data_IF_404539278784
#
_entry.id   IF_404539278784
#
_cell.length_a   1.000
_cell.length_b   1.000
_cell.length_c   1.000
_cell.angle_alpha   90.00
_cell.angle_beta   90.00
_cell.angle_gamma   90.00
#
_symmetry.space_group_name_H-M   'P 1'
#
loop_
_entity.id
_entity.type
_entity.pdbx_description
1 polymer ?
#
# COMPACT_ATOMS: atom_id res chain seq x y z
N UNK A 1 -9.50 3.36 53.72
CA UNK A 1 -8.74 4.11 52.87
C UNK A 1 -7.66 3.18 51.87
N UNK A 2 -6.70 2.55 52.42
CA UNK A 2 -5.67 1.60 51.97
C UNK A 2 -6.04 1.16 50.40
N UNK A 3 -6.90 0.56 51.02
CA UNK A 3 -7.85 -0.85 49.92
C UNK A 3 -8.39 -0.08 48.60
N UNK A 4 -8.91 1.14 48.66
CA UNK A 4 -9.55 1.83 47.33
C UNK A 4 -8.68 1.89 47.19
N UNK A 5 -7.37 2.82 46.67
CA UNK A 5 -6.11 3.02 46.15
C UNK A 5 -5.69 2.06 45.48
N UNK A 6 -5.92 0.88 45.69
CA UNK A 6 -5.05 -0.65 45.02
C UNK A 6 -6.27 -0.94 44.08
N UNK A 7 -7.49 -0.71 43.81
CA UNK A 7 -8.53 -1.14 43.24
C UNK A 7 -8.70 0.03 41.92
N UNK A 8 -8.20 1.04 42.06
CA UNK A 8 -8.09 2.06 41.01
C UNK A 8 -7.12 1.85 39.82
N UNK A 9 -5.70 1.54 40.24
CA UNK A 9 -4.54 0.57 39.14
C UNK A 9 -4.71 -0.54 38.81
N UNK A 10 -6.21 -1.10 38.84
CA UNK A 10 -5.83 -3.06 38.12
C UNK A 10 -7.17 -2.24 36.59
N UNK A 11 -7.63 -0.73 36.23
CA UNK A 11 -8.30 -0.57 35.25
C UNK A 11 -7.08 0.27 34.64
N UNK A 12 -6.12 0.39 34.46
CA UNK A 12 -5.05 0.81 33.69
C UNK A 12 -4.00 0.22 32.77
N UNK A 13 -5.09 -1.01 32.10
CA UNK A 13 -4.31 -1.90 31.29
C UNK A 13 -4.14 -1.05 29.90
N UNK A 14 -2.84 -0.84 29.58
CA UNK A 14 -2.47 0.09 28.76
C UNK A 14 -2.59 -0.52 27.72
N UNK A 15 -4.36 -0.08 26.78
CA UNK A 15 -4.67 -0.40 25.05
C UNK A 15 -3.50 0.18 24.34
N UNK A 16 -2.63 -1.31 24.05
CA UNK A 16 -2.30 -1.18 23.27
C UNK A 16 -2.75 -0.85 21.70
N UNK A 17 -2.50 0.81 21.45
CA UNK A 17 -3.76 1.34 20.08
C UNK A 17 -2.70 0.70 19.00
N UNK A 18 -3.61 0.01 18.18
CA UNK A 18 -3.43 -0.08 16.82
C UNK A 18 -2.73 0.57 16.19
N UNK A 19 -1.75 1.58 15.74
CA UNK A 19 -1.80 2.55 14.89
C UNK A 19 -2.04 1.79 13.69
N UNK A 20 -3.02 3.25 12.41
CA UNK A 20 -3.07 3.09 11.21
C UNK A 20 -1.98 2.34 10.41
N UNK A 21 -2.52 1.57 9.22
CA UNK A 21 -0.80 1.60 8.79
C UNK A 21 -1.71 2.65 6.91
N UNK A 22 -0.33 2.98 6.50
CA UNK A 22 -0.53 3.89 4.85
C UNK A 22 0.81 3.15 4.45
N UNK A 23 0.35 2.98 2.75
CA UNK A 23 -0.96 2.78 2.26
C UNK A 23 -2.09 1.75 2.59
N UNK A 24 -3.33 1.85 2.31
CA UNK A 24 -3.99 0.79 2.75
C UNK A 24 -5.30 0.70 1.44
N UNK A 25 -5.88 -0.78 1.97
CA UNK A 25 -7.24 -1.06 1.09
C UNK A 25 -8.23 -0.52 1.86
N UNK A 26 -9.28 0.02 1.34
CA UNK A 26 -10.84 0.62 1.77
C UNK A 26 -11.85 0.20 0.89
N UNK A 27 -13.15 -0.23 0.83
CA UNK A 27 -14.62 -0.17 0.54
C UNK A 27 -15.12 0.80 0.38
N UNK A 28 -15.95 1.46 -0.30
CA UNK A 28 -16.85 2.43 -0.50
C UNK A 28 -17.91 2.27 0.31
N UNK A 29 -18.97 2.88 1.37
CA UNK A 29 -19.69 2.83 2.11
C UNK A 29 -20.26 4.04 2.40
N UNK A 30 -21.56 3.64 2.55
CA UNK A 30 -22.52 4.70 3.16
C UNK A 30 -22.96 5.50 1.89
N UNK A 31 -22.94 4.84 0.77
CA UNK A 31 -22.85 5.99 -0.85
C UNK A 31 -24.59 5.00 -1.04
N UNK A 32 -25.72 6.37 -1.44
CA UNK A 32 -26.69 5.27 -2.64
C UNK A 32 -26.44 4.74 -3.33
N UNK A 33 -27.49 3.77 -3.86
CA UNK A 33 -26.68 3.02 -4.74
C UNK A 33 -27.08 3.40 -6.63
N UNK A 34 -27.78 4.20 -6.34
CA UNK A 34 -27.89 5.63 -7.47
C UNK A 34 -27.29 6.51 -7.62
N UNK A 35 -26.34 6.73 -6.81
CA UNK A 35 -25.28 7.76 -6.01
C UNK A 35 -23.27 7.03 -6.50
N UNK A 36 -22.80 8.30 -6.28
CA UNK A 36 -21.46 7.72 -6.35
C UNK A 36 -20.89 8.86 -5.53
N UNK A 37 -19.36 7.86 -5.08
CA UNK A 37 -18.30 8.79 -4.20
C UNK A 37 -17.11 9.18 -5.42
N UNK A 38 -17.65 11.17 -5.17
CA UNK A 38 -16.67 11.66 -6.26
C UNK A 38 -15.17 11.91 -5.60
N UNK A 39 -14.16 11.55 -6.74
CA UNK A 39 -12.34 11.97 -6.54
C UNK A 39 -12.60 13.13 -6.83
N UNK A 40 -12.29 14.19 -6.12
CA UNK A 40 -12.10 15.40 -6.14
C UNK A 40 -10.37 15.75 -6.46
N UNK A 41 -10.22 17.17 -7.32
CA UNK A 41 -8.99 17.59 -7.49
C UNK A 41 -7.85 17.71 -6.26
N UNK A 42 -8.87 18.19 -5.20
CA UNK A 42 -8.45 18.81 -3.87
C UNK A 42 -9.28 18.11 -2.76
N UNK A 43 -9.03 17.96 -1.39
CA UNK A 43 -9.09 17.53 -0.53
C UNK A 43 -10.46 18.99 -0.28
N UNK A 44 -11.04 19.28 -0.86
CA UNK A 44 -12.57 19.99 -0.51
C UNK A 44 -13.89 19.62 -1.51
N UNK A 45 -15.00 19.65 -0.81
CA UNK A 45 -15.99 19.30 -1.56
C UNK A 45 -16.43 20.31 -2.55
N UNK A 46 -15.88 21.12 -2.68
CA UNK A 46 -16.22 22.50 -3.74
C UNK A 46 -15.01 22.25 -4.81
N UNK A 47 -14.21 21.04 -4.51
CA UNK A 47 -12.95 21.28 -5.73
C UNK A 47 -13.97 20.50 -6.78
N UNK A 48 -12.88 20.71 -8.17
CA UNK A 48 -13.25 19.84 -9.17
C UNK A 48 -13.40 18.50 -9.03
N UNK A 49 -14.21 17.33 -9.36
CA UNK A 49 -14.65 16.41 -9.61
C UNK A 49 -13.26 16.08 -10.82
N UNK A 50 -12.36 15.37 -10.29
CA UNK A 50 -11.28 14.25 -11.63
C UNK A 50 -11.92 12.98 -11.88
N UNK A 51 -12.83 11.89 -10.95
CA UNK A 51 -13.39 10.94 -11.01
C UNK A 51 -14.30 10.57 -10.05
N UNK A 52 -15.27 9.45 -10.13
CA UNK A 52 -15.94 8.93 -9.11
C UNK A 52 -15.45 7.71 -9.02
N UNK A 53 -16.40 6.73 -7.80
CA UNK A 53 -15.94 5.43 -7.48
C UNK A 53 -17.49 5.15 -6.79
N UNK A 54 -17.72 3.94 -7.25
CA UNK A 54 -19.23 3.15 -7.18
C UNK A 54 -19.86 2.79 -5.98
N UNK A 55 -20.80 3.09 -5.60
CA UNK A 55 -21.31 2.65 -4.28
C UNK A 55 -20.65 1.36 -3.77
N UNK A 56 -20.87 0.35 -4.27
CA UNK A 56 -19.63 -0.71 -4.08
C UNK A 56 -18.80 -1.07 -4.59
N UNK A 57 -17.92 0.12 -4.90
CA UNK A 57 -16.70 -0.29 -5.03
C UNK A 57 -15.91 -0.58 -3.78
N UNK A 58 -14.90 -1.64 -4.02
CA UNK A 58 -14.00 -2.56 -3.12
C UNK A 58 -12.40 -2.65 -3.23
N UNK A 59 -11.24 -2.38 -2.41
CA UNK A 59 -9.79 -2.42 -2.76
C UNK A 59 -9.52 -1.05 -3.57
N UNK A 60 -9.94 -0.07 -2.84
CA UNK A 60 -9.67 0.97 -2.92
C UNK A 60 -8.30 1.73 -2.22
N UNK A 61 -7.39 1.51 -2.47
CA UNK A 61 -5.77 2.24 -2.42
C UNK A 61 -5.98 3.50 -2.02
N UNK A 62 -5.92 3.75 -0.72
CA UNK A 62 -5.33 5.22 -0.20
C UNK A 62 -4.33 5.28 0.47
N UNK A 63 -3.37 6.34 -0.58
CA UNK A 63 -2.19 6.42 -0.10
C UNK A 63 -1.79 6.82 0.77
N UNK A 64 -2.47 7.87 1.53
CA UNK A 64 -2.53 8.77 2.82
C UNK A 64 -3.45 9.59 2.95
N UNK A 65 -3.69 9.93 4.27
CA UNK A 65 -4.43 11.38 4.41
C UNK A 65 -4.07 11.95 4.52
N UNK A 66 -5.17 12.96 4.45
CA UNK A 66 -4.70 14.86 4.75
C UNK A 66 -4.58 14.88 6.31
N UNK A 67 -4.30 15.78 6.81
CA UNK A 67 -3.71 15.64 8.57
C UNK A 67 -4.86 16.27 9.43
N UNK A 68 -6.46 16.27 9.07
CA UNK A 68 -7.47 16.11 9.52
C UNK A 68 -7.94 14.90 9.91
N UNK A 69 -7.51 14.02 8.89
CA UNK A 69 -8.09 12.53 8.42
C UNK A 69 -9.54 12.53 8.05
N UNK A 70 -9.85 13.94 7.05
CA UNK A 70 -11.50 13.76 6.47
C UNK A 70 -11.42 13.50 5.04
N UNK A 71 -9.80 13.59 4.79
CA UNK A 71 -9.58 13.24 3.34
C UNK A 71 -8.52 12.18 2.38
N UNK A 72 -8.59 10.88 1.76
CA UNK A 72 -7.88 10.41 1.50
C UNK A 72 -6.98 11.25 0.24
N UNK A 73 -6.01 10.58 -0.19
CA UNK A 73 -4.87 11.15 -1.40
C UNK A 73 -5.62 9.21 -2.21
N UNK A 74 -6.16 9.51 -3.22
CA UNK A 74 -6.09 8.29 -4.21
C UNK A 74 -5.83 8.31 -5.72
N UNK A 75 -5.10 7.53 -6.66
CA UNK A 75 -4.67 7.46 -7.99
C UNK A 75 -6.40 7.19 -8.62
N UNK A 76 -6.18 8.01 -9.91
CA UNK A 76 -7.58 8.14 -10.58
C UNK A 76 -6.47 8.12 -12.06
N UNK A 77 -6.68 7.47 -13.09
CA UNK A 77 -6.08 7.33 -14.48
C UNK A 77 -4.78 7.41 -13.99
N UNK A 78 -3.96 8.44 -14.28
CA UNK A 78 -2.52 9.00 -14.43
C UNK A 78 -2.24 10.19 -13.48
N UNK A 79 -3.59 10.17 -13.06
CA UNK A 79 -3.57 11.44 -11.69
C UNK A 79 -3.88 11.19 -10.16
N UNK A 80 -4.39 12.19 -9.19
CA UNK A 80 -4.66 11.89 -8.26
C UNK A 80 -5.45 12.95 -7.89
N UNK A 81 -6.37 12.26 -6.93
CA UNK A 81 -7.13 13.48 -6.30
C UNK A 81 -7.52 13.09 -4.65
N UNK A 82 -8.64 13.73 -3.84
CA UNK A 82 -8.81 13.46 -2.88
C UNK A 82 -10.45 12.53 -2.54
N UNK A 83 -10.78 11.90 -1.48
CA UNK A 83 -11.88 11.46 -1.57
C UNK A 83 -12.22 11.23 0.03
N UNK A 84 -13.49 11.81 0.57
CA UNK A 84 -13.83 11.64 1.67
C UNK A 84 -13.53 10.50 2.39
N UNK A 85 -12.93 10.29 3.57
CA UNK A 85 -12.99 9.52 4.20
C UNK A 85 -13.90 8.65 4.90
N UNK A 86 -14.63 9.69 4.90
CA UNK A 86 -16.41 9.18 5.52
C UNK A 86 -17.17 8.20 4.87
N UNK A 87 -16.90 8.37 4.17
CA UNK A 87 -17.35 6.99 2.61
C UNK A 87 -16.38 6.12 2.04
N UNK A 88 -15.45 5.86 2.97
CA UNK A 88 -14.55 4.53 3.24
C UNK A 88 -14.23 3.72 4.42
N UNK A 89 -14.86 2.33 4.65
CA UNK A 89 -14.75 1.56 5.54
C UNK A 89 -13.16 0.72 5.47
N UNK A 90 -11.92 1.29 6.33
CA UNK A 90 -11.03 0.47 6.09
C UNK A 90 -10.98 -1.47 5.92
N UNK A 91 -10.09 -2.21 5.00
CA UNK A 91 -10.17 -3.18 5.01
C UNK A 91 -9.55 -3.47 6.30
N UNK A 92 -9.83 -4.64 7.22
CA UNK A 92 -9.04 -4.77 8.42
C UNK A 92 -7.53 -5.63 8.24
N UNK A 93 -7.31 -5.74 9.01
CA UNK A 93 -5.58 -6.87 9.10
C UNK A 93 -4.45 -5.65 9.04
N UNK A 94 -4.40 -4.41 8.09
CA UNK A 94 -3.69 -3.41 7.66
C UNK A 94 -3.19 -2.14 8.87
N UNK A 95 -2.69 -2.88 10.43
CA UNK A 95 -1.91 -1.99 10.86
C UNK A 95 -0.59 -1.99 10.99
N UNK A 96 0.13 -1.08 11.55
CA UNK A 96 1.54 -0.47 11.51
C UNK A 96 2.34 -1.77 11.73
N UNK A 97 3.07 -2.08 10.79
CA UNK A 97 4.02 -3.05 10.93
C UNK A 97 3.57 -4.59 10.54
N UNK A 98 2.49 -4.15 10.12
CA UNK A 98 1.40 -5.36 9.09
C UNK A 98 1.84 -5.56 7.88
N UNK A 99 2.32 -6.96 7.51
CA UNK A 99 2.65 -6.69 5.89
C UNK A 99 1.92 -6.42 4.88
N UNK A 100 1.89 -4.71 4.57
CA UNK A 100 0.80 -4.46 3.12
C UNK A 100 1.04 -5.60 2.01
N UNK A 101 -0.45 -5.53 2.18
CA UNK A 101 -1.14 -6.01 0.21
C UNK A 101 -0.56 -6.34 -0.81
N UNK A 102 0.69 -5.81 -1.19
CA UNK A 102 1.29 -5.61 -2.07
C UNK A 102 0.69 -6.15 -3.57
N UNK A 103 0.12 -5.56 -4.27
CA UNK A 103 -0.32 -6.59 -5.35
C UNK A 103 0.53 -5.95 -6.65
N UNK A 104 1.19 -5.15 -6.81
CA UNK A 104 2.28 -4.71 -8.04
C UNK A 104 3.32 -3.25 -7.43
N UNK A 105 4.54 -3.92 -8.04
CA UNK A 105 5.56 -3.00 -8.12
C UNK A 105 6.08 -2.68 -9.10
N UNK A 106 6.80 -1.25 -9.75
CA UNK A 106 7.30 -1.26 -10.75
C UNK A 106 8.56 0.27 -11.00
N UNK A 107 9.23 0.06 -11.22
CA UNK A 107 10.70 1.56 -12.11
C UNK A 107 10.40 1.83 -13.56
N UNK A 108 10.49 2.99 -13.43
CA UNK A 108 10.22 3.54 -14.79
C UNK A 108 12.32 3.41 -15.00
N UNK A 109 12.59 3.44 -16.41
CA UNK A 109 13.75 2.84 -16.85
C UNK A 109 15.26 2.05 -15.85
N UNK A 110 15.39 1.26 -16.36
CA UNK A 110 14.67 0.26 -17.28
C UNK A 110 13.13 -0.04 -17.00
N UNK A 111 12.44 -0.26 -17.71
CA UNK A 111 11.20 -0.31 -17.39
C UNK A 111 10.87 -1.35 -17.00
N UNK A 112 10.34 -2.03 -15.98
CA UNK A 112 10.78 -3.21 -14.61
C UNK A 112 9.18 -3.30 -14.29
N UNK A 113 8.44 -4.35 -13.88
CA UNK A 113 7.59 -4.92 -12.92
C UNK A 113 7.63 -6.03 -12.09
N UNK A 114 6.76 -6.14 -10.90
CA UNK A 114 6.26 -7.35 -10.62
C UNK A 114 5.20 -7.17 -10.09
N UNK A 115 4.13 -8.30 -10.46
CA UNK A 115 2.79 -8.61 -9.65
C UNK A 115 2.78 -9.57 -8.65
N UNK A 116 2.29 -9.38 -7.56
CA UNK A 116 2.10 -10.39 -6.48
C UNK A 116 0.95 -11.28 -6.25
N UNK A 117 1.22 -12.19 -6.39
CA UNK A 117 -0.29 -13.26 -6.50
C UNK A 117 -0.33 -14.74 -5.61
N UNK A 118 -0.86 -14.64 -4.47
CA UNK A 118 -0.17 -15.83 -3.23
C UNK A 118 0.60 -15.27 -2.84
N UNK A 119 1.96 -16.66 -3.18
CA UNK A 119 2.88 -16.91 -2.95
C UNK A 119 3.90 -16.66 -4.27
N UNK A 120 3.39 -16.14 -5.19
CA UNK A 120 3.88 -16.11 -6.37
C UNK A 120 4.44 -14.46 -6.68
N UNK A 121 5.91 -14.30 -6.89
CA UNK A 121 6.14 -12.99 -7.21
C UNK A 121 6.64 -13.05 -9.12
N UNK A 122 5.91 -12.61 -10.03
CA UNK A 122 5.86 -12.41 -11.33
C UNK A 122 6.57 -11.29 -11.66
N UNK A 123 7.65 -11.70 -12.29
CA UNK A 123 8.49 -10.39 -12.35
C UNK A 123 8.43 -10.29 -14.10
N UNK A 124 8.56 -9.02 -14.53
CA UNK A 124 8.42 -8.68 -16.61
C UNK A 124 8.91 -7.89 -16.61
N UNK A 125 9.81 -7.47 -17.59
CA UNK A 125 10.35 -6.81 -17.92
C UNK A 125 10.44 -6.52 -19.58
N UNK A 126 10.75 -5.23 -19.90
CA UNK A 126 10.53 -5.40 -21.76
C UNK A 126 11.60 -6.07 -22.45
N UNK A 127 12.82 -6.21 -22.30
CA UNK A 127 14.06 -6.66 -22.40
C UNK A 127 13.70 -8.31 -22.39
N UNK A 128 13.37 -8.72 -21.38
CA UNK A 128 13.69 -10.25 -20.98
C UNK A 128 12.10 -11.04 -21.07
N UNK A 129 12.05 -12.46 -20.71
CA UNK A 129 11.15 -13.79 -20.76
C UNK A 129 10.55 -12.87 -19.29
N UNK A 130 8.92 -13.14 -18.90
CA UNK A 130 8.79 -12.82 -17.59
C UNK A 130 9.65 -14.16 -16.69
N UNK A 131 9.78 -13.75 -15.09
CA UNK A 131 9.95 -15.09 -14.73
C UNK A 131 9.84 -14.73 -13.34
N UNK A 132 8.69 -16.12 -12.79
CA UNK A 132 8.49 -16.41 -11.50
C UNK A 132 9.00 -17.13 -10.63
N UNK A 133 9.17 -16.41 -8.97
CA UNK A 133 9.84 -17.02 -7.93
C UNK A 133 8.54 -16.91 -7.00
N UNK A 134 8.90 -17.74 -6.25
CA UNK A 134 8.04 -18.68 -4.96
C UNK A 134 8.40 -17.82 -4.00
N UNK A 135 7.47 -17.08 -2.92
CA UNK A 135 7.56 -16.18 -2.30
C UNK A 135 8.06 -17.60 -0.69
N UNK A 136 9.17 -17.62 -0.26
CA UNK A 136 9.49 -18.17 0.50
C UNK A 136 9.35 -17.69 2.07
N UNK A 137 9.64 -15.92 1.65
CA UNK A 137 9.61 -15.39 3.23
C UNK A 137 8.92 -14.26 3.03
N UNK A 138 8.22 -13.72 3.84
CA UNK A 138 7.61 -12.19 3.90
C UNK A 138 7.39 -12.03 5.34
N UNK A 139 7.44 -10.71 5.29
CA UNK A 139 7.08 -9.85 6.51
C UNK A 139 7.84 -8.82 7.05
N UNK A 140 7.75 -7.42 7.87
CA UNK A 140 8.10 -7.10 8.93
C UNK A 140 9.67 -7.15 8.98
N UNK A 141 10.45 -6.26 8.83
CA UNK A 141 12.27 -5.56 9.54
C UNK A 141 11.30 -5.76 11.04
N UNK A 142 12.65 -6.43 11.37
CA UNK A 142 13.14 -5.72 12.73
C UNK A 142 13.49 -4.54 13.46
N UNK A 143 12.70 -3.89 14.42
CA UNK A 143 12.71 -2.30 15.05
C UNK A 143 12.25 -1.41 14.67
N UNK A 144 11.57 -2.09 13.06
CA UNK A 144 11.01 -0.73 12.33
C UNK A 144 9.64 -1.47 11.80
N UNK A 145 8.79 -0.18 11.97
CA UNK A 145 7.03 -0.76 11.62
C UNK A 145 7.07 -0.28 9.99
N UNK A 146 7.96 0.35 9.50
CA UNK A 146 7.41 1.38 7.88
C UNK A 146 8.21 0.38 7.00
N UNK A 147 9.21 -0.60 7.42
CA UNK A 147 9.89 -1.31 6.50
C UNK A 147 9.68 -3.04 6.63
N UNK A 148 9.44 -3.55 4.94
CA UNK A 148 9.03 -5.11 4.70
C UNK A 148 9.96 -6.04 3.67
N UNK A 149 9.59 -7.10 3.04
CA UNK A 149 10.75 -7.70 2.61
C UNK A 149 9.50 -8.74 1.87
N UNK A 150 10.62 -9.18 0.77
CA UNK A 150 9.97 -10.85 0.00
C UNK A 150 11.19 -11.32 -0.66
N UNK A 151 11.38 -12.31 0.12
CA UNK A 151 12.41 -13.36 -0.65
C UNK A 151 11.43 -14.40 -1.25
N UNK A 152 11.95 -14.73 -2.44
CA UNK A 152 11.60 -15.35 -3.52
C UNK A 152 12.17 -16.36 -3.86
N UNK A 153 12.16 -17.52 -4.35
CA UNK A 153 12.92 -18.17 -5.41
C UNK A 153 12.72 -18.94 -6.68
N UNK A 154 13.18 -18.86 -8.04
CA UNK A 154 12.64 -19.95 -9.07
C UNK A 154 14.00 -20.62 -9.77
N UNK A 155 12.98 -20.79 -10.52
CA UNK A 155 14.95 -21.35 -11.90
C UNK A 155 15.40 -20.99 -12.16
N UNK A 156 15.69 -19.42 -12.54
CA UNK A 156 16.62 -18.65 -12.82
C UNK A 156 17.34 -17.68 -11.57
N UNK A 157 17.14 -18.00 -10.19
CA UNK A 157 17.66 -17.55 -9.20
C UNK A 157 16.63 -17.17 -8.22
N UNK A 158 17.09 -15.92 -7.32
CA UNK A 158 16.52 -15.49 -6.00
C UNK A 158 15.74 -14.10 -6.81
N UNK A 159 14.89 -13.82 -5.99
CA UNK A 159 14.57 -11.65 -6.04
C UNK A 159 14.28 -11.81 -4.73
N UNK A 160 14.80 -10.58 -4.32
CA UNK A 160 14.78 -10.17 -2.76
C UNK A 160 14.64 -8.57 -3.38
N UNK A 161 13.06 -8.11 -2.48
CA UNK A 161 12.40 -7.02 -2.32
C UNK A 161 12.44 -6.50 -1.06
N UNK A 162 13.12 -5.28 -0.79
CA UNK A 162 12.99 -4.81 0.33
C UNK A 162 11.90 -3.80 0.02
N UNK A 163 10.67 -3.41 0.97
CA UNK A 163 9.90 -2.38 0.62
C UNK A 163 9.86 -1.10 1.89
N UNK A 164 9.85 -0.26 1.64
CA UNK A 164 9.63 1.16 3.06
C UNK A 164 8.03 1.95 2.54
N UNK A 165 7.93 1.83 3.45
CA UNK A 165 6.23 2.89 3.70
C UNK A 165 7.16 4.66 3.65
N UNK A 166 6.92 5.57 2.49
CA UNK A 166 7.33 6.52 2.15
C UNK A 166 6.50 6.64 0.55
N UNK A 167 6.38 8.22 0.57
CA UNK A 167 6.05 9.10 -1.08
C UNK A 167 6.83 8.65 -1.59
N UNK A 168 6.47 7.81 -3.00
CA UNK A 168 6.95 7.25 -3.93
C UNK A 168 6.71 8.14 -5.40
N UNK A 169 7.66 7.86 -6.53
CA UNK A 169 6.83 8.76 -8.16
C UNK A 169 7.98 7.75 -9.08
N UNK A 170 6.87 7.51 -9.97
CA UNK A 170 7.08 6.75 -11.18
C UNK A 170 7.92 7.86 -11.83
N UNK A 171 7.82 9.24 -11.62
CA UNK A 171 8.49 10.54 -12.25
C UNK A 171 8.05 10.14 -13.90
N UNK A 172 6.82 9.28 -14.27
CA UNK A 172 6.11 10.03 -15.62
C UNK A 172 4.66 10.01 -15.56
N UNK A 173 4.28 9.98 -14.70
CA UNK A 173 2.62 10.14 -13.96
C UNK A 173 3.08 11.01 -13.17
N UNK A 174 1.30 11.65 -13.01
CA UNK A 174 0.97 12.71 -11.58
C UNK A 174 0.67 11.70 -10.67
N UNK A 175 0.78 9.98 -10.62
CA UNK A 175 0.03 9.18 -9.87
C UNK A 175 1.23 9.38 -8.49
N UNK A 176 0.36 9.31 -7.12
CA UNK A 176 1.00 9.15 -6.00
C UNK A 176 1.61 7.56 -5.51
N UNK A 177 2.60 7.18 -4.68
CA UNK A 177 2.70 5.90 -4.31
C UNK A 177 2.99 6.15 -2.56
N UNK A 178 2.49 5.45 -1.87
CA UNK A 178 2.73 5.44 -0.31
C UNK A 178 3.64 3.90 -0.51
N UNK A 179 4.38 3.45 -1.09
CA UNK A 179 5.11 2.01 -1.02
C UNK A 179 6.38 2.69 -1.92
N UNK A 180 7.74 2.56 -1.75
CA UNK A 180 9.22 2.29 -2.65
C UNK A 180 9.65 0.96 -1.84
N UNK A 181 10.33 0.60 -3.07
CA UNK A 181 10.86 -0.75 -3.25
C UNK A 181 12.17 -0.44 -3.63
N UNK A 182 13.19 -1.88 -3.41
CA UNK A 182 14.41 -1.70 -3.38
C UNK A 182 14.29 -3.56 -3.89
N UNK A 183 14.51 -3.62 -5.66
CA UNK A 183 14.40 -4.96 -5.74
C UNK A 183 16.35 -5.57 -6.24
N UNK A 184 16.66 -6.70 -5.46
CA UNK A 184 17.84 -7.32 -5.64
C UNK A 184 17.32 -8.58 -6.88
N UNK A 185 17.55 -8.43 -7.78
CA UNK A 185 16.96 -9.43 -9.25
C UNK A 185 18.10 -10.61 -9.20
N UNK A 186 18.38 -11.71 -9.15
CA UNK A 186 19.25 -12.66 -9.76
C UNK A 186 19.16 -13.50 -10.73
N UNK A 187 19.76 -13.34 -11.73
CA UNK A 187 19.87 -13.62 -13.36
C UNK A 187 21.55 -14.27 -13.16
N UNK A 188 21.45 -14.71 -14.75
CA UNK A 188 22.40 -15.36 -15.19
C UNK A 188 23.56 -14.58 -15.44
N UNK A 189 23.61 -13.15 -15.76
CA UNK A 189 24.73 -11.97 -15.44
C UNK A 189 25.08 -11.71 -14.02
N UNK A 190 24.17 -12.26 -13.29
CA UNK A 190 24.77 -11.60 -11.83
C UNK A 190 23.49 -10.67 -10.84
N UNK A 191 23.51 -9.92 -10.18
CA UNK A 191 23.13 -9.09 -9.57
C UNK A 191 22.38 -7.60 -10.07
N UNK A 192 21.02 -7.88 -10.09
CA UNK A 192 20.42 -6.34 -10.79
C UNK A 192 19.99 -6.13 -9.45
N UNK A 193 20.22 -4.36 -9.37
CA UNK A 193 19.62 -3.41 -8.32
C UNK A 193 18.46 -2.54 -9.31
N UNK A 194 17.11 -2.86 -8.86
CA UNK A 194 16.22 -1.90 -9.23
C UNK A 194 15.44 -1.41 -8.42
N UNK A 195 15.02 -0.16 -8.65
CA UNK A 195 13.98 0.92 -7.68
C UNK A 195 12.74 0.90 -8.21
N UNK A 196 12.07 1.24 -7.17
CA UNK A 196 10.53 1.15 -7.80
C UNK A 196 9.56 2.24 -6.65
N UNK A 197 8.42 1.82 -7.46
CA UNK A 197 6.96 2.24 -6.58
C UNK A 197 6.25 0.82 -6.72
N UNK A 198 5.61 0.80 -5.78
CA UNK A 198 4.65 -0.21 -5.10
C UNK A 198 2.72 0.57 -5.00
N UNK A 199 2.32 -0.72 -5.21
CA UNK A 199 0.34 -0.61 -5.13
C UNK A 199 -0.05 -1.63 -4.64
N UNK A 200 -0.76 -1.76 -3.76
CA UNK A 200 -1.79 -2.32 -3.40
C UNK A 200 -2.79 -2.65 -3.93
N UNK A 201 -3.23 -2.00 -5.29
CA UNK A 201 -4.40 -2.46 -5.78
C UNK A 201 -3.41 -2.57 -7.61
N UNK A 202 -4.12 -3.51 -8.94
CA UNK A 202 -3.65 -3.43 -9.88
C UNK A 202 -4.40 -2.63 -10.83
#
# INVERSE_FOLDING_TARGET
>A
MRLLAALLCLWALPASATQEAWPALYDVSGVAADDVLNIRQAPDASAPIVGSLKPDAENIEVIRPDDHHGWGLVNSGEGRGGVSLRYLTRQSGQWAGAMPPVARCGGTEPFWSFDVTGETLSYDALADSPRDFRITQSGAAQGRRDSFHFIGEGPQGAAIATLSTRACSDGMSDRAYGLAVDLLLQGNDGWQHQTGCCSLSR
#
